data_IF_947375449367
#
_entry.id   IF_947375449367
#
_cell.length_a   1.000
_cell.length_b   1.000
_cell.length_c   1.000
_cell.angle_alpha   90.00
_cell.angle_beta   90.00
_cell.angle_gamma   90.00
#
_symmetry.space_group_name_H-M   'P 1'
#
loop_
_entity.id
_entity.type
_entity.pdbx_description
1 polymer ?
#
# COMPACT_ATOMS: atom_id res chain seq x y z
N UNK A 1 12.50 14.72 1.93
CA UNK A 1 12.71 13.23 0.73
C UNK A 1 12.40 12.09 0.22
N UNK A 2 12.23 11.49 -0.91
CA UNK A 2 12.21 9.95 -1.24
C UNK A 2 13.14 9.43 -1.57
N UNK A 3 13.30 8.18 -0.68
CA UNK A 3 14.03 6.96 -0.95
C UNK A 3 13.72 5.88 -1.40
N UNK A 4 13.73 5.30 -2.56
CA UNK A 4 13.43 3.68 -2.60
C UNK A 4 14.03 2.75 -2.67
N UNK A 5 13.51 2.01 -1.85
CA UNK A 5 14.39 0.87 -1.64
C UNK A 5 13.68 -0.69 -1.74
N UNK A 6 15.07 -1.45 -1.82
CA UNK A 6 14.36 -2.88 -2.42
C UNK A 6 13.50 -3.68 -1.86
N UNK A 7 12.72 -4.48 -1.68
CA UNK A 7 11.88 -4.89 -0.84
C UNK A 7 12.67 -5.84 0.25
N UNK A 8 13.58 -6.45 -0.48
CA UNK A 8 14.59 -7.22 0.96
C UNK A 8 15.06 -6.58 1.82
N UNK A 9 15.07 -5.30 1.90
CA UNK A 9 15.77 -4.53 2.48
C UNK A 9 14.88 -3.38 3.49
N UNK A 10 13.64 -3.58 3.01
CA UNK A 10 12.53 -2.68 3.44
C UNK A 10 12.51 -2.74 5.04
N UNK A 11 12.18 -3.86 5.47
CA UNK A 11 12.32 -3.90 7.06
C UNK A 11 13.16 -3.72 7.66
N UNK A 12 14.40 -3.77 7.55
CA UNK A 12 15.65 -3.54 8.04
C UNK A 12 15.92 -1.98 7.99
N UNK A 13 15.75 -1.13 6.83
CA UNK A 13 15.87 0.58 6.68
C UNK A 13 14.57 0.93 7.46
N UNK A 14 13.78 0.17 7.40
CA UNK A 14 12.26 0.90 8.25
C UNK A 14 12.53 0.95 9.58
N UNK A 15 13.13 -0.06 10.40
CA UNK A 15 13.95 -0.58 12.00
C UNK A 15 14.75 0.78 12.06
N UNK A 16 15.80 0.59 11.20
CA UNK A 16 16.96 1.62 11.42
C UNK A 16 16.41 3.19 11.51
N UNK A 17 15.34 3.30 10.95
CA UNK A 17 14.48 4.97 10.32
C UNK A 17 13.92 4.88 12.11
N UNK A 18 13.20 3.92 12.64
CA UNK A 18 12.48 3.98 13.57
C UNK A 18 13.05 4.18 15.04
N UNK A 19 14.46 3.38 14.38
CA UNK A 19 15.00 3.19 16.24
C UNK A 19 16.49 3.55 17.15
N UNK A 20 17.06 3.90 15.57
CA UNK A 20 18.40 5.01 15.35
C UNK A 20 18.06 6.74 14.80
N UNK A 21 16.51 6.42 14.60
CA UNK A 21 16.68 7.92 13.43
C UNK A 21 15.57 8.61 14.43
N UNK A 22 14.75 8.07 15.29
CA UNK A 22 13.66 8.73 16.02
C UNK A 22 12.57 9.27 14.81
N UNK A 23 12.44 8.44 14.23
CA UNK A 23 10.68 8.10 13.27
C UNK A 23 9.88 7.86 14.36
N UNK A 24 9.36 8.01 14.55
CA UNK A 24 8.52 7.61 15.81
C UNK A 24 7.00 7.60 14.95
N UNK A 25 6.97 8.22 14.21
CA UNK A 25 5.44 8.25 13.36
C UNK A 25 5.15 8.11 11.79
N UNK A 26 5.03 6.99 11.94
CA UNK A 26 3.84 6.55 10.30
C UNK A 26 2.53 7.11 10.02
N UNK A 27 3.00 8.08 9.24
CA UNK A 27 2.35 9.28 9.04
C UNK A 27 0.90 8.62 8.42
N UNK A 28 1.28 7.59 7.10
CA UNK A 28 0.17 6.80 6.46
C UNK A 28 1.17 5.71 5.88
N UNK A 29 0.33 4.42 5.20
CA UNK A 29 1.15 3.91 4.26
C UNK A 29 -0.17 3.45 2.93
N UNK A 30 0.58 3.48 1.77
CA UNK A 30 -0.49 3.21 0.44
C UNK A 30 0.11 2.62 -0.36
N UNK A 31 -0.65 1.87 -0.61
CA UNK A 31 -0.35 0.92 -2.46
C UNK A 31 -0.21 1.91 -3.22
N UNK A 32 0.51 1.22 -4.40
CA UNK A 32 1.03 2.15 -5.53
C UNK A 32 0.88 0.86 -6.70
N UNK A 33 -0.04 1.04 -8.22
CA UNK A 33 0.23 0.46 -8.78
C UNK A 33 0.83 1.60 -10.15
N UNK A 34 1.71 0.60 -10.66
CA UNK A 34 2.56 1.23 -12.36
C UNK A 34 2.46 0.18 -13.01
N UNK A 35 0.82 0.05 -13.94
CA UNK A 35 1.21 -0.87 -15.18
C UNK A 35 2.40 -0.89 -16.34
N UNK A 36 2.51 -1.66 -16.57
CA UNK A 36 3.66 -1.90 -17.90
C UNK A 36 5.25 -1.61 -17.45
N UNK A 37 5.18 -1.57 -15.71
CA UNK A 37 6.38 -1.57 -15.53
C UNK A 37 6.94 -3.17 -14.94
N UNK A 38 8.11 -3.64 -14.74
CA UNK A 38 8.71 -5.14 -14.10
C UNK A 38 7.53 -5.21 -12.90
N UNK A 39 7.78 -4.58 -11.95
CA UNK A 39 8.01 -4.01 -10.10
C UNK A 39 6.38 -2.90 -10.43
N UNK A 40 5.34 -3.53 -10.85
CA UNK A 40 4.17 -2.83 -10.88
C UNK A 40 3.37 -2.68 -9.74
N UNK A 41 3.38 -3.34 -8.73
CA UNK A 41 2.91 -2.73 -7.30
C UNK A 41 4.22 -2.28 -6.43
N UNK A 42 3.46 -1.32 -5.47
CA UNK A 42 4.27 -0.85 -4.67
C UNK A 42 3.69 -0.36 -3.36
N UNK A 43 4.71 0.19 -2.47
CA UNK A 43 3.97 0.80 -0.83
C UNK A 43 4.61 2.08 -0.72
N UNK A 44 4.34 2.86 -0.19
CA UNK A 44 4.85 4.11 0.34
C UNK A 44 4.80 4.15 1.48
N UNK A 45 5.67 4.47 2.90
CA UNK A 45 5.84 4.47 3.84
C UNK A 45 6.31 6.45 4.12
N UNK A 46 5.05 7.01 4.49
CA UNK A 46 5.01 8.33 5.19
C UNK A 46 5.23 8.24 6.75
N UNK A 47 6.49 8.58 6.96
CA UNK A 47 7.10 8.97 7.99
C UNK A 47 7.57 10.18 8.44
N UNK A 48 7.49 10.68 9.79
CA UNK A 48 7.89 11.40 10.41
C UNK A 48 8.46 11.53 11.74
N UNK A 49 9.32 12.20 12.11
CA UNK A 49 10.13 12.23 13.50
C UNK A 49 9.44 13.42 14.25
N UNK A 50 8.30 13.32 14.72
CA UNK A 50 7.65 14.42 15.94
C UNK A 50 8.86 15.45 16.52
N UNK A 51 9.82 14.80 16.63
CA UNK A 51 10.93 15.39 17.80
C UNK A 51 11.56 16.20 17.11
N UNK A 52 12.11 15.68 15.88
CA UNK A 52 12.90 16.19 15.15
C UNK A 52 12.40 17.62 14.07
N UNK A 53 11.23 17.01 13.36
CA UNK A 53 10.06 17.78 12.17
C UNK A 53 10.62 17.38 11.09
N UNK A 54 11.39 16.48 10.77
CA UNK A 54 11.89 15.74 9.82
C UNK A 54 11.00 14.71 9.12
N UNK A 55 10.35 14.84 8.00
CA UNK A 55 9.70 14.07 6.96
C UNK A 55 10.15 13.69 5.93
N UNK A 56 10.02 12.21 5.97
CA UNK A 56 10.69 11.09 4.76
C UNK A 56 9.51 10.20 3.88
N UNK A 57 9.65 9.97 2.58
CA UNK A 57 9.12 9.31 2.00
C UNK A 57 10.04 7.77 1.57
N UNK A 58 9.26 6.34 2.20
CA UNK A 58 10.44 5.30 1.59
C UNK A 58 9.24 4.61 0.82
N UNK A 59 9.64 4.14 -0.45
CA UNK A 59 9.07 3.73 -1.09
C UNK A 59 9.84 1.78 -1.32
N UNK A 60 8.99 1.10 -1.90
CA UNK A 60 9.36 -0.27 -2.14
C UNK A 60 8.67 -0.34 -3.64
N UNK A 61 8.78 -1.53 -4.38
CA UNK A 61 8.29 -1.96 -5.77
C UNK A 61 8.36 -3.03 -5.42
N UNK A 62 7.36 -4.20 -5.95
CA UNK A 62 7.02 -5.52 -5.94
C UNK A 62 6.58 -5.79 -7.21
N UNK A 63 7.08 -6.76 -7.97
CA UNK A 63 5.99 -7.65 -9.12
C UNK A 63 4.97 -8.47 -8.84
N UNK A 64 3.69 -8.30 -9.79
CA UNK A 64 2.19 -8.65 -9.32
C UNK A 64 2.60 -10.27 -9.16
N UNK A 65 3.65 -10.75 -9.40
CA UNK A 65 3.55 -12.21 -9.42
C UNK A 65 3.77 -12.19 -8.27
N UNK A 66 4.94 -11.58 -7.58
CA UNK A 66 5.26 -11.92 -6.10
C UNK A 66 5.14 -10.27 -4.79
N UNK A 67 3.90 -10.31 -5.19
CA UNK A 67 3.27 -9.05 -4.29
C UNK A 67 3.19 -8.72 -2.63
N UNK A 68 4.57 -9.51 -2.55
CA UNK A 68 4.88 -9.93 -0.90
C UNK A 68 5.77 -8.64 -0.45
N UNK A 69 5.66 -8.20 1.12
CA UNK A 69 6.26 -7.50 1.88
C UNK A 69 6.49 -7.76 3.34
N UNK A 70 6.92 -7.45 3.44
CA UNK A 70 7.63 -7.69 5.46
C UNK A 70 6.43 -6.77 6.07
N UNK A 71 5.77 -7.14 6.85
CA UNK A 71 4.79 -6.14 7.70
C UNK A 71 5.55 -5.03 8.37
N UNK A 72 5.33 -3.68 8.61
CA UNK A 72 5.53 -2.65 9.69
C UNK A 72 4.94 -2.64 11.07
N UNK A 73 4.01 -3.32 11.48
CA UNK A 73 3.29 -3.18 12.86
C UNK A 73 3.86 -3.61 13.97
N UNK A 74 5.17 -4.27 13.61
CA UNK A 74 5.54 -4.57 14.71
C UNK A 74 6.82 -3.37 14.89
N UNK A 75 6.89 -2.43 13.90
CA UNK A 75 7.76 -1.52 14.14
C UNK A 75 6.85 -0.13 15.17
N UNK A 76 5.58 -0.02 14.10
CA UNK A 76 4.58 0.67 14.01
C UNK A 76 3.12 0.09 14.43
N UNK A 77 2.64 -0.08 15.57
CA UNK A 77 1.12 -0.33 15.78
C UNK A 77 -0.50 -0.25 14.27
N UNK A 78 0.34 1.17 14.52
CA UNK A 78 -0.80 2.23 13.41
C UNK A 78 -0.54 1.59 11.96
N UNK A 79 0.34 0.75 11.30
CA UNK A 79 0.46 0.06 10.31
C UNK A 79 -0.44 -0.69 10.12
N UNK A 80 -0.95 -1.37 10.80
CA UNK A 80 -2.01 -2.65 10.79
C UNK A 80 -3.75 -2.12 10.20
N UNK A 81 -3.68 -1.20 10.28
CA UNK A 81 -4.97 -0.34 9.31
C UNK A 81 -4.38 -0.34 8.09
N UNK A 82 -3.41 0.30 7.88
CA UNK A 82 -3.13 0.63 6.21
C UNK A 82 -2.24 -0.35 5.83
N UNK A 83 -1.70 -1.49 5.97
CA UNK A 83 -1.22 -2.33 5.37
C UNK A 83 -2.81 -3.58 5.26
N UNK A 84 -3.41 -3.50 5.92
CA UNK A 84 -5.12 -3.85 5.26
C UNK A 84 -5.64 -3.21 4.58
N UNK A 85 -5.77 -1.84 4.36
CA UNK A 85 -6.13 -1.12 3.33
C UNK A 85 -5.04 -1.18 1.83
N UNK A 86 -3.65 -1.57 1.56
CA UNK A 86 -3.11 -1.49 0.61
C UNK A 86 -3.36 -3.20 0.48
N UNK A 87 -3.97 -4.09 1.06
CA UNK A 87 -4.17 -5.48 0.90
C UNK A 87 -5.31 -5.13 0.50
N UNK A 88 -6.35 -4.28 0.46
CA UNK A 88 -7.78 -4.49 -0.09
C UNK A 88 -7.96 -3.79 -1.08
N UNK A 89 -7.43 -2.87 -1.58
CA UNK A 89 -7.43 -1.98 -2.56
C UNK A 89 -6.06 -2.61 -3.82
N UNK A 90 -5.14 -2.62 -3.07
CA UNK A 90 -4.19 -3.29 -3.96
C UNK A 90 -2.92 -4.49 -4.29
N UNK A 91 -3.92 -5.35 -3.25
CA UNK A 91 -3.66 -6.72 -3.13
C UNK A 91 -2.20 -7.22 -3.01
N UNK A 92 -1.40 -6.37 -2.23
CA UNK A 92 -0.17 -5.74 -1.81
C UNK A 92 -0.46 -6.94 -0.12
N UNK A 93 0.35 -8.01 -0.25
CA UNK A 93 0.56 -9.49 1.11
C UNK A 93 1.48 -9.07 2.21
N UNK A 94 1.01 -8.83 3.49
CA UNK A 94 2.40 -8.35 4.58
C UNK A 94 2.26 -9.40 5.23
N UNK A 95 3.25 -10.25 4.92
CA UNK A 95 4.01 -11.26 6.14
C UNK A 95 4.33 -10.84 7.33
N UNK A 96 3.88 -11.80 8.46
CA UNK A 96 3.60 -11.86 9.97
C UNK A 96 2.79 -10.66 10.33
N UNK A 97 2.03 -9.84 9.06
CA UNK A 97 0.82 -8.88 9.66
C UNK A 97 -0.20 -9.76 10.67
N UNK A 98 -0.56 -9.70 11.64
CA UNK A 98 -1.29 -10.63 12.98
C UNK A 98 -2.70 -10.74 12.03
N UNK A 99 -3.47 -10.04 11.42
CA UNK A 99 -4.58 -9.91 10.88
C UNK A 99 -4.75 -9.44 9.61
N UNK A 100 -3.99 -10.16 8.48
CA UNK A 100 -4.45 -9.57 7.53
C UNK A 100 -5.47 -10.24 6.61
N UNK A 101 -6.64 -9.09 6.66
CA UNK A 101 -7.80 -9.14 6.03
C UNK A 101 -8.34 -7.88 5.74
N UNK A 102 -9.35 -8.37 4.41
CA UNK A 102 -10.23 -7.05 3.56
C UNK A 102 -11.04 -6.04 4.91
N UNK A 103 -11.03 -5.05 4.95
CA UNK A 103 -11.13 -4.06 5.72
C UNK A 103 -12.11 -3.17 5.04
N UNK A 104 -12.11 -2.75 4.10
CA UNK A 104 -13.60 -1.88 3.49
C UNK A 104 -14.18 -2.21 2.54
N UNK A 105 -13.50 -3.56 1.48
CA UNK A 105 -14.17 -3.85 0.62
C UNK A 105 -14.93 -5.27 1.37
N UNK A 106 -16.01 -5.99 0.88
CA UNK A 106 -16.59 -7.21 0.69
C UNK A 106 -15.67 -8.60 0.98
N UNK A 107 -15.61 -9.58 2.32
CA UNK A 107 -14.29 -10.73 2.05
C UNK A 107 -14.27 -11.26 1.00
N UNK A 108 -15.58 -11.67 0.16
CA UNK A 108 -15.24 -12.32 -1.04
C UNK A 108 -15.25 -11.62 -2.37
N UNK A 109 -14.98 -10.15 -2.32
CA UNK A 109 -14.72 -9.47 -3.14
C UNK A 109 -13.51 -9.96 -4.13
N UNK A 110 -13.65 -10.13 -5.46
CA UNK A 110 -13.16 -11.15 -6.39
C UNK A 110 -11.90 -10.03 -6.85
N UNK A 111 -11.50 -8.62 -6.95
CA UNK A 111 -10.94 -8.00 -7.59
C UNK A 111 -9.90 -7.07 -5.86
N UNK A 112 -9.11 -5.64 -6.90
CA UNK A 112 -8.59 -5.02 -6.38
C UNK A 112 -9.09 -3.53 -6.61
N UNK A 113 -10.15 -3.05 -6.11
CA UNK A 113 -10.66 -1.55 -6.94
C UNK A 113 -9.49 -0.17 -7.62
N UNK A 114 -8.44 0.05 -6.71
CA UNK A 114 -7.33 0.87 -6.87
C UNK A 114 -6.42 0.32 -7.87
N UNK A 115 -6.18 -0.69 -8.69
CA UNK A 115 -5.51 -1.15 -9.44
C UNK A 115 -5.83 -0.60 -11.06
N UNK A 116 -5.14 0.15 -11.37
CA UNK A 116 -5.54 0.89 -13.18
C UNK A 116 -5.92 -0.23 -13.92
N UNK A 117 -6.02 -1.51 -13.96
CA UNK A 117 -6.65 -2.24 -14.87
C UNK A 117 -7.92 -2.62 -14.31
N UNK A 118 -8.07 -2.42 -13.51
CA UNK A 118 -9.79 -2.59 -12.64
C UNK A 118 -10.49 -0.71 -13.82
N UNK A 119 -11.36 -2.18 -13.93
CA UNK A 119 -12.71 -0.82 -14.89
C UNK A 119 -13.49 0.01 -13.55
N UNK A 120 -13.28 1.64 -14.03
CA UNK A 120 -14.24 2.47 -13.23
C UNK A 120 -15.69 2.08 -13.13
N UNK A 121 -15.91 1.60 -13.93
CA UNK A 121 -17.44 1.28 -14.16
C UNK A 121 -18.41 0.18 -14.03
N UNK A 122 -18.97 -0.79 -13.35
CA UNK A 122 -19.15 -2.07 -13.78
C UNK A 122 -19.67 -2.34 -14.88
N UNK A 123 -19.11 -3.85 -16.13
CA UNK A 123 -19.56 -3.72 -17.07
C UNK A 123 -21.32 -3.97 -17.02
N UNK A 124 -21.41 -5.02 -16.02
CA UNK A 124 -22.93 -5.23 -15.94
C UNK A 124 -24.07 -4.65 -15.17
N UNK A 125 -23.56 -3.24 -15.29
CA UNK A 125 -24.67 -2.13 -14.87
C UNK A 125 -25.37 -1.70 -16.02
N UNK A 126 -26.87 -1.84 -16.31
CA UNK A 126 -27.33 -1.28 -17.57
C UNK A 126 -28.25 -0.45 -17.01
N UNK A 127 -28.76 -0.16 -16.13
CA UNK A 127 -29.07 1.25 -15.48
C UNK A 127 -28.42 2.39 -15.70
N UNK A 128 -26.90 2.29 -16.16
CA UNK A 128 -26.61 3.97 -16.69
C UNK A 128 -26.35 3.94 -17.96
N UNK A 129 -27.48 4.69 -18.86
CA UNK A 129 -26.97 4.88 -19.92
C UNK A 129 -26.26 6.09 -20.05
N UNK A 130 -24.97 6.00 -21.31
CA UNK A 130 -23.96 6.72 -21.12
C UNK A 130 -24.66 7.92 -21.83
N UNK A 131 -25.21 7.69 -22.57
CA UNK A 131 -25.95 8.56 -23.96
C UNK A 131 -26.33 10.16 -23.39
N UNK A 132 -26.80 9.88 -21.85
CA UNK A 132 -27.35 11.21 -21.03
C UNK A 132 -26.21 11.68 -20.69
N UNK A 133 -25.01 11.38 -20.27
CA UNK A 133 -23.66 11.79 -19.46
C UNK A 133 -22.56 12.65 -20.62
N UNK A 134 -23.02 12.34 -22.14
CA UNK A 134 -22.16 12.99 -22.95
C UNK A 134 -20.43 12.57 -22.78
N UNK A 135 -20.50 11.35 -23.08
CA UNK A 135 -19.38 10.38 -23.26
C UNK A 135 -19.80 9.27 -23.95
#
# INVERSE_FOLDING_TARGET
>A
MVYVVPKEKIHEVLSLLRDELDFNFLTSLCGMHFPGLELELGAVYFLHSMRNGHRIRVKTFVSMKDATLPTATDLWPTANWMEREAYDFFGLHFTGHPNLKRILNMEDFPAFPMRKDYPLEDPTREDKNDTFFGR
#
